data_IF_575340860247
#
_entry.id   IF_575340860247
#
_cell.length_a   1.000
_cell.length_b   1.000
_cell.length_c   1.000
_cell.angle_alpha   90.00
_cell.angle_beta   90.00
_cell.angle_gamma   90.00
#
_symmetry.space_group_name_H-M   'P 1'
#
loop_
_entity.id
_entity.type
_entity.pdbx_description
1 polymer ?
#
# COMPACT_ATOMS: atom_id res chain seq x y z
N UNK A 1 -27.27 -22.74 9.52
CA UNK A 1 -26.31 -23.79 9.37
C UNK A 1 -25.31 -23.36 8.64
N UNK A 2 -24.23 -22.50 9.24
CA UNK A 2 -22.83 -22.04 8.19
C UNK A 2 -21.73 -22.32 8.84
N UNK A 3 -21.03 -23.60 8.09
CA UNK A 3 -20.02 -23.85 8.38
C UNK A 3 -18.83 -23.05 7.15
N UNK A 4 -18.48 -21.82 7.67
CA UNK A 4 -17.01 -21.90 7.59
C UNK A 4 -16.12 -21.89 7.69
N UNK A 5 -15.46 -23.05 7.53
CA UNK A 5 -13.91 -23.40 8.06
C UNK A 5 -13.34 -22.24 7.77
N UNK A 6 -12.26 -21.36 8.23
CA UNK A 6 -11.69 -20.59 8.79
C UNK A 6 -10.14 -21.82 8.47
N UNK A 7 -9.81 -21.70 6.72
CA UNK A 7 -8.69 -22.55 6.97
C UNK A 7 -7.84 -22.41 7.95
N UNK A 8 -7.08 -23.08 8.86
CA UNK A 8 -6.24 -22.39 9.68
C UNK A 8 -5.14 -22.50 9.02
N UNK A 9 -4.10 -21.67 7.80
CA UNK A 9 -2.83 -21.51 7.43
C UNK A 9 -1.60 -22.12 8.76
N UNK A 10 -0.99 -23.24 8.84
CA UNK A 10 -0.73 -24.06 9.37
C UNK A 10 0.84 -22.89 9.32
N UNK A 11 1.15 -22.40 10.52
CA UNK A 11 2.15 -21.77 10.30
C UNK A 11 3.81 -22.45 11.38
N UNK A 12 3.66 -23.84 10.77
CA UNK A 12 4.87 -24.42 11.78
C UNK A 12 5.89 -24.81 10.66
N UNK A 13 6.12 -24.24 10.12
CA UNK A 13 7.93 -24.87 10.10
C UNK A 13 9.47 -23.82 9.53
N UNK A 14 8.68 -22.58 9.24
CA UNK A 14 10.25 -22.07 8.59
C UNK A 14 9.68 -20.48 9.59
N UNK A 15 10.52 -19.87 9.97
CA UNK A 15 11.13 -18.72 11.35
C UNK A 15 11.44 -17.57 9.83
N UNK A 16 9.94 -17.18 9.24
CA UNK A 16 10.17 -16.25 8.19
C UNK A 16 9.98 -14.84 9.33
N UNK A 17 9.37 -14.37 10.30
CA UNK A 17 9.50 -13.23 10.86
C UNK A 17 10.85 -12.52 11.06
N UNK A 18 11.12 -10.89 10.73
CA UNK A 18 12.01 -10.31 10.65
C UNK A 18 11.87 -9.59 11.49
N UNK A 19 12.94 -8.92 12.52
CA UNK A 19 12.86 -8.23 13.37
C UNK A 19 14.24 -6.81 12.93
N UNK A 20 14.31 -5.56 12.65
CA UNK A 20 14.99 -4.63 12.28
C UNK A 20 15.16 -3.99 13.79
N UNK A 21 16.46 -3.23 14.24
CA UNK A 21 16.45 -2.08 15.25
C UNK A 21 17.31 -1.40 14.64
N UNK A 22 17.00 0.06 14.26
CA UNK A 22 17.53 1.20 14.17
C UNK A 22 18.36 1.95 15.41
N UNK A 23 19.57 1.71 14.98
CA UNK A 23 20.37 1.61 16.64
C UNK A 23 20.76 3.43 17.20
N UNK A 24 21.11 4.29 16.18
CA UNK A 24 21.04 5.20 16.63
C UNK A 24 19.19 6.05 17.26
N UNK A 25 18.63 5.78 16.81
CA UNK A 25 17.67 5.90 17.21
C UNK A 25 16.88 4.92 18.46
N UNK A 26 16.63 3.91 18.16
CA UNK A 26 16.30 2.82 19.15
C UNK A 26 15.12 2.10 18.68
N UNK A 27 14.77 2.75 17.32
CA UNK A 27 13.40 1.99 17.17
C UNK A 27 13.64 0.60 16.09
N UNK A 28 12.76 -0.32 17.06
CA UNK A 28 12.61 -1.71 16.46
C UNK A 28 11.14 -1.76 15.41
N UNK A 29 11.47 -2.67 14.42
CA UNK A 29 10.32 -2.54 13.78
C UNK A 29 10.49 -4.45 13.82
N UNK A 30 9.37 -5.16 13.62
CA UNK A 30 8.61 -6.20 13.70
C UNK A 30 8.04 -6.96 12.23
N UNK A 31 8.10 -7.34 11.32
CA UNK A 31 7.67 -8.16 10.41
C UNK A 31 7.58 -9.60 10.09
N UNK A 32 5.64 -9.88 9.83
CA UNK A 32 5.51 -11.29 9.63
C UNK A 32 4.36 -11.07 8.72
N UNK A 33 4.61 -10.80 7.62
CA UNK A 33 3.43 -10.61 6.88
C UNK A 33 3.53 -11.47 5.69
N UNK A 34 4.71 -12.08 5.20
CA UNK A 34 4.79 -12.93 4.03
C UNK A 34 5.28 -14.36 4.30
N UNK A 35 5.46 -15.07 4.23
CA UNK A 35 5.63 -16.86 4.12
C UNK A 35 7.70 -16.79 3.87
N UNK A 36 7.79 -15.56 2.98
CA UNK A 36 9.59 -14.86 2.57
C UNK A 36 10.12 -14.08 3.43
N UNK A 37 10.96 -14.60 4.07
CA UNK A 37 12.35 -13.61 4.70
C UNK A 37 12.74 -12.45 4.02
N UNK A 38 13.13 -12.92 2.76
CA UNK A 38 13.88 -11.72 2.07
C UNK A 38 12.56 -10.42 1.76
N UNK A 39 10.86 -10.74 1.57
CA UNK A 39 10.31 -9.77 1.10
C UNK A 39 9.41 -9.31 2.78
N UNK A 40 9.71 -10.28 3.95
CA UNK A 40 9.19 -9.11 4.87
C UNK A 40 10.20 -8.42 5.51
N UNK A 41 11.76 -8.67 5.20
CA UNK A 41 13.11 -7.84 5.17
C UNK A 41 13.14 -6.44 4.20
N UNK A 42 12.34 -6.48 2.86
CA UNK A 42 12.24 -5.32 2.42
C UNK A 42 11.02 -4.63 3.01
N UNK A 43 10.01 -5.14 3.15
CA UNK A 43 8.92 -4.25 3.89
C UNK A 43 9.15 -4.01 5.31
N UNK A 44 9.91 -4.52 6.15
CA UNK A 44 10.50 -4.07 7.66
C UNK A 44 11.19 -2.98 7.02
N UNK A 45 12.05 -2.97 6.26
CA UNK A 45 12.93 -1.73 5.55
C UNK A 45 12.10 -0.82 5.51
N UNK A 46 10.86 -0.60 4.88
CA UNK A 46 9.81 -0.02 4.62
C UNK A 46 9.54 0.86 5.61
N UNK A 47 8.82 0.12 6.08
CA UNK A 47 8.20 0.94 7.43
C UNK A 47 9.45 1.26 8.10
N UNK A 48 10.24 1.07 8.93
CA UNK A 48 11.65 1.43 9.41
C UNK A 48 11.66 2.90 8.71
N UNK A 49 11.81 3.28 7.43
CA UNK A 49 11.94 4.24 6.65
C UNK A 49 10.81 5.07 7.11
N UNK A 50 9.71 5.13 6.77
CA UNK A 50 8.40 5.72 7.16
C UNK A 50 8.25 6.31 9.02
N UNK A 51 8.82 5.44 9.65
CA UNK A 51 8.69 5.68 11.28
C UNK A 51 10.16 6.60 11.43
N UNK A 52 11.02 6.69 10.51
CA UNK A 52 12.35 7.57 10.62
C UNK A 52 11.77 8.97 9.79
N UNK A 53 11.31 8.88 9.16
CA UNK A 53 10.88 10.32 8.05
C UNK A 53 9.71 10.82 8.80
N UNK A 54 8.77 10.01 9.82
CA UNK A 54 8.22 10.74 10.85
C UNK A 54 8.75 11.41 11.80
N UNK A 55 9.48 10.84 11.96
CA UNK A 55 10.10 11.27 13.32
C UNK A 55 11.06 12.35 13.08
N UNK A 56 11.91 12.68 11.68
CA UNK A 56 12.75 13.32 11.09
C UNK A 56 11.81 14.81 10.73
N UNK A 57 10.70 14.62 9.83
CA UNK A 57 10.47 15.63 9.32
C UNK A 57 8.52 15.90 9.73
N UNK A 58 8.32 15.26 10.71
CA UNK A 58 6.62 15.21 11.63
C UNK A 58 5.65 15.84 10.27
N UNK A 59 5.31 17.39 10.34
CA UNK A 59 4.26 17.60 9.59
C UNK A 59 4.97 17.12 8.24
N UNK A 60 5.70 17.07 7.60
CA UNK A 60 6.38 17.73 6.49
C UNK A 60 7.15 16.15 5.73
N UNK A 61 6.44 14.85 6.89
CA UNK A 61 6.73 13.42 6.50
C UNK A 61 6.04 12.96 5.18
N UNK A 62 6.51 12.16 4.55
CA UNK A 62 5.94 11.56 3.28
C UNK A 62 4.42 11.22 3.46
N UNK A 63 4.72 10.52 4.83
CA UNK A 63 3.02 10.15 4.80
C UNK A 63 1.97 11.06 5.18
N UNK A 64 2.38 12.46 5.79
CA UNK A 64 1.73 13.22 5.82
C UNK A 64 1.09 13.87 4.95
N UNK A 65 2.17 14.30 3.47
CA UNK A 65 1.78 14.79 2.59
C UNK A 65 1.19 14.08 1.55
N UNK A 66 1.39 12.88 1.53
CA UNK A 66 0.55 12.03 1.27
C UNK A 66 -1.07 11.89 1.53
N UNK A 67 -1.33 11.81 2.93
CA UNK A 67 -2.55 11.87 3.01
C UNK A 67 -3.66 13.20 2.90
N UNK A 68 -2.47 14.56 3.07
CA UNK A 68 -3.35 15.94 2.64
C UNK A 68 -3.42 15.31 1.33
N UNK A 69 -2.91 15.11 0.25
CA UNK A 69 -3.41 15.17 -1.21
C UNK A 69 -4.45 14.41 -1.15
N UNK A 70 -4.45 12.96 -0.65
CA UNK A 70 -5.70 12.14 -0.54
C UNK A 70 -7.24 12.51 0.11
N UNK A 71 -7.02 13.51 1.22
CA UNK A 71 -8.03 14.12 1.60
C UNK A 71 -8.62 15.07 1.04
N UNK A 72 -7.95 15.82 0.03
CA UNK A 72 -7.83 16.69 -0.63
C UNK A 72 -9.05 16.36 -1.95
N UNK A 73 -8.62 14.98 -2.32
CA UNK A 73 -8.98 14.38 -3.79
C UNK A 73 -10.08 14.09 -3.45
N UNK A 74 -10.51 13.38 -2.15
CA UNK A 74 -11.76 12.97 -1.20
C UNK A 74 -12.57 14.14 -1.03
N UNK A 75 -12.70 15.13 -0.82
CA UNK A 75 -13.19 16.51 -0.41
C UNK A 75 -13.75 16.58 -1.15
N UNK A 76 -12.82 16.81 -2.76
CA UNK A 76 -13.11 17.69 -3.86
C UNK A 76 -14.06 16.86 -4.89
N UNK A 77 -14.11 15.06 -4.34
CA UNK A 77 -14.70 14.38 -4.94
C UNK A 77 -16.23 13.98 -4.91
N UNK A 78 -15.62 14.17 -2.87
CA UNK A 78 -17.47 14.46 -2.26
C UNK A 78 -18.55 15.65 -2.75
N UNK A 79 -17.80 16.83 -2.76
CA UNK A 79 -18.21 17.93 -3.25
C UNK A 79 -19.05 17.77 -4.83
N UNK A 80 -18.21 17.64 -5.76
CA UNK A 80 -18.80 16.85 -6.41
C UNK A 80 -19.98 16.03 -6.79
N UNK A 81 -19.80 15.26 -6.25
CA UNK A 81 -20.90 14.19 -5.89
C UNK A 81 -22.25 14.59 -5.36
N UNK A 82 -22.09 15.06 -4.36
CA UNK A 82 -23.69 15.92 -3.61
C UNK A 82 -23.56 17.08 -4.60
N UNK A 83 -23.03 17.41 -5.66
CA UNK A 83 -23.56 18.69 -6.72
C UNK A 83 -24.27 17.92 -7.45
N UNK A 84 -24.11 16.62 -7.91
CA UNK A 84 -24.29 16.01 -8.91
C UNK A 84 -26.12 15.42 -8.60
N UNK A 85 -26.04 14.67 -7.39
CA UNK A 85 -26.84 14.34 -6.95
C UNK A 85 -27.98 15.84 -6.74
N UNK A 86 -27.88 16.89 -5.91
CA UNK A 86 -28.47 18.10 -5.72
C UNK A 86 -29.20 18.33 -6.72
N UNK A 87 -28.95 18.14 -8.43
CA UNK A 87 -29.12 18.65 -9.52
C UNK A 87 -30.13 17.42 -9.65
N UNK A 88 -30.07 16.31 -9.81
CA UNK A 88 -31.12 15.01 -9.82
C UNK A 88 -32.34 14.66 -9.58
N UNK A 89 -32.13 15.74 -8.09
CA UNK A 89 -33.60 15.88 -7.13
C UNK A 89 -33.57 14.28 -6.71
N UNK A 90 -32.66 13.66 -6.46
CA UNK A 90 -32.40 12.13 -5.88
C UNK A 90 -32.06 12.65 -4.47
N UNK A 91 -33.08 12.89 -3.53
CA UNK A 91 -33.18 13.43 -2.20
C UNK A 91 -32.86 11.89 -1.00
N UNK A 92 -31.61 11.15 -1.24
CA UNK A 92 -31.19 10.32 -0.32
C UNK A 92 -30.30 11.17 0.74
N UNK A 93 -30.90 11.74 1.64
CA UNK A 93 -30.06 11.85 2.88
C UNK A 93 -29.89 10.51 3.73
N UNK A 94 -28.36 9.88 2.91
CA UNK A 94 -27.90 9.41 4.23
C UNK A 94 -26.64 10.12 4.70
N UNK A 95 -27.31 10.54 5.68
CA UNK A 95 -26.47 10.87 6.71
C UNK A 95 -25.43 9.86 7.23
N UNK A 96 -24.44 10.26 7.45
CA UNK A 96 -23.34 9.49 8.85
C UNK A 96 -21.96 9.47 8.41
N UNK A 97 -21.42 10.72 8.87
CA UNK A 97 -20.20 10.33 9.19
C UNK A 97 -19.47 9.79 10.56
N UNK A 98 -19.97 8.24 10.66
CA UNK A 98 -19.88 7.76 11.86
C UNK A 98 -18.83 6.22 11.58
N UNK A 99 -17.70 6.16 12.36
CA UNK A 99 -16.98 5.34 12.03
C UNK A 99 -15.48 5.34 11.22
N UNK A 100 -14.35 5.61 11.92
CA UNK A 100 -13.08 5.52 12.07
C UNK A 100 -13.05 3.99 11.47
N UNK A 101 -12.88 4.05 9.80
CA UNK A 101 -12.37 3.11 9.22
C UNK A 101 -10.84 3.49 9.10
N UNK A 102 -9.85 2.81 9.44
CA UNK A 102 -9.09 1.69 9.46
C UNK A 102 -8.59 1.77 7.59
N UNK A 103 -7.46 3.02 7.17
CA UNK A 103 -7.17 2.58 5.38
C UNK A 103 -6.28 2.17 5.58
N UNK A 104 -7.05 0.92 4.99
CA UNK A 104 -6.51 -0.47 4.74
C UNK A 104 -6.42 -0.35 3.09
N UNK A 105 -5.49 1.23 2.86
CA UNK A 105 -5.93 1.43 0.86
C UNK A 105 -4.78 0.15 0.60
N UNK A 106 -5.57 -1.05 0.25
CA UNK A 106 -4.84 -2.13 -0.53
C UNK A 106 -4.45 -1.26 -1.67
N UNK A 107 -2.74 -1.37 -1.51
CA UNK A 107 -1.63 -1.07 -2.33
C UNK A 107 -1.99 -1.89 -3.77
N UNK A 108 -2.75 -1.58 -4.65
CA UNK A 108 -2.64 -2.12 -6.09
C UNK A 108 -1.31 -1.63 -6.48
N UNK A 109 0.02 -1.95 -6.29
CA UNK A 109 0.93 -1.95 -6.74
C UNK A 109 0.76 -2.32 -8.62
N UNK A 110 0.87 -1.39 -9.42
CA UNK A 110 0.50 -2.22 -10.33
C UNK A 110 1.73 -3.02 -11.23
N UNK A 111 1.22 -3.93 -10.76
CA UNK A 111 2.82 -5.00 -11.19
C UNK A 111 3.03 -4.80 -12.70
N UNK A 112 3.94 -4.14 -12.98
CA UNK A 112 4.46 -3.88 -14.40
C UNK A 112 5.50 -5.33 -15.29
N UNK A 113 4.48 -6.15 -15.59
CA UNK A 113 5.15 -6.72 -16.60
C UNK A 113 6.68 -6.26 -17.74
N UNK A 114 7.57 -6.38 -16.63
CA UNK A 114 8.71 -6.44 -17.49
C UNK A 114 9.29 -7.75 -18.55
N UNK A 115 8.14 -7.88 -19.67
CA UNK A 115 8.59 -8.85 -20.72
C UNK A 115 10.02 -8.94 -21.17
N UNK A 116 10.96 -9.78 -20.35
CA UNK A 116 12.06 -9.81 -20.78
C UNK A 116 12.13 -10.67 -22.47
N UNK A 117 12.16 -9.34 -23.45
CA UNK A 117 12.52 -9.85 -24.73
C UNK A 117 13.33 -10.29 -25.05
N UNK A 118 13.99 -11.51 -24.72
CA UNK A 118 14.60 -12.50 -25.61
C UNK A 118 15.20 -11.97 -26.88
N UNK A 119 16.07 -11.89 -27.39
CA UNK A 119 16.57 -11.22 -28.50
C UNK A 119 16.83 -11.84 -30.35
N UNK A 120 16.31 -11.06 -31.23
CA UNK A 120 16.67 -11.90 -32.69
C UNK A 120 17.18 -10.81 -33.08
N UNK A 121 18.69 -11.16 -33.40
CA UNK A 121 19.84 -10.80 -34.02
C UNK A 121 19.27 -10.00 -35.81
N UNK A 122 19.39 -8.40 -35.61
CA UNK A 122 19.42 -8.22 -36.97
C UNK A 122 21.03 -8.82 -38.06
N UNK A 123 21.02 -9.99 -38.71
CA UNK A 123 22.20 -10.04 -39.66
C UNK A 123 21.99 -8.85 -40.37
N UNK A 124 23.13 -8.33 -40.79
CA UNK A 124 23.83 -6.93 -41.49
C UNK A 124 23.79 -7.86 -43.00
N UNK A 125 23.26 -7.30 -43.75
CA UNK A 125 23.62 -8.02 -45.50
C UNK A 125 24.27 -6.64 -45.77
N UNK A 126 25.24 -7.47 -46.37
CA UNK A 126 26.65 -6.97 -46.97
C UNK A 126 26.17 -6.91 -48.42
N UNK A 127 26.11 -5.61 -48.99
CA UNK A 127 26.03 -5.14 -50.20
C UNK A 127 27.35 -4.95 -51.00
N UNK A 128 27.24 -5.89 -51.77
CA UNK A 128 28.41 -5.51 -53.19
C UNK A 128 27.92 -4.69 -54.44
#
# INVERSE_FOLDING_TARGET
MSPFLKAAVRENKTNSAVQLKHIPTGIVVKCQETRSRDQNRKLARQHLADKLDDLQNGENSRSAVIARIKSRRKASATKKSRRKHRQLGEDGDEDGPEGGVQAEELLETPEGDIEHGVGTEHKAGLKK
#
